data_IF_038763786222
#
_entry.id   IF_038763786222
#
_cell.length_a   1.000
_cell.length_b   1.000
_cell.length_c   1.000
_cell.angle_alpha   90.00
_cell.angle_beta   90.00
_cell.angle_gamma   90.00
#
_symmetry.space_group_name_H-M   'P 1'
#
loop_
_entity.id
_entity.type
_entity.pdbx_description
1 polymer ?
#
# COMPACT_ATOMS: atom_id res chain seq x y z
N UNK A 1 -5.73 -20.26 -1.35
CA UNK A 1 -6.15 -18.97 -0.22
C UNK A 1 -5.39 -17.99 -0.86
N UNK A 2 -3.85 -18.11 -1.24
CA UNK A 2 -3.10 -16.70 -1.33
C UNK A 2 -3.62 -16.31 -2.86
N UNK A 3 -3.95 -17.29 -3.48
CA UNK A 3 -4.38 -16.61 -5.42
C UNK A 3 -5.62 -15.67 -5.17
N UNK A 4 -6.64 -15.78 -4.43
CA UNK A 4 -8.03 -15.10 -3.76
C UNK A 4 -7.18 -13.62 -3.56
N UNK A 5 -6.41 -13.55 -2.77
CA UNK A 5 -6.14 -12.08 -2.19
C UNK A 5 -5.29 -11.15 -3.87
N UNK A 6 -4.68 -12.05 -4.24
CA UNK A 6 -3.98 -11.39 -5.36
C UNK A 6 -4.67 -10.76 -6.52
N UNK A 7 -6.03 -11.75 -6.22
CA UNK A 7 -6.71 -11.94 -7.68
C UNK A 7 -7.62 -10.55 -7.16
N UNK A 8 -8.23 -10.25 -6.33
CA UNK A 8 -8.79 -8.96 -5.50
C UNK A 8 -8.29 -7.91 -5.98
N UNK A 9 -6.31 -7.91 -5.15
CA UNK A 9 -5.50 -6.63 -5.60
C UNK A 9 -5.15 -6.14 -6.66
N UNK A 10 -5.57 -7.13 -7.66
CA UNK A 10 -5.60 -6.76 -9.33
C UNK A 10 -6.94 -6.02 -9.62
N UNK A 11 -7.55 -6.25 -8.95
CA UNK A 11 -9.38 -5.82 -8.94
C UNK A 11 -8.93 -4.89 -8.43
N UNK A 12 -8.63 -4.41 -7.49
CA UNK A 12 -8.01 -2.86 -6.55
C UNK A 12 -7.45 -1.88 -7.74
N UNK A 13 -6.32 -2.96 -7.96
CA UNK A 13 -5.14 -1.69 -9.00
C UNK A 13 -5.78 -1.07 -9.85
N UNK A 14 -6.35 -2.26 -10.73
CA UNK A 14 -7.02 -1.61 -12.18
C UNK A 14 -8.05 -0.89 -11.75
N UNK A 15 -8.81 -0.72 -10.35
CA UNK A 15 -9.91 0.34 -10.66
C UNK A 15 -9.14 1.59 -10.07
N UNK A 16 -8.17 1.94 -9.52
CA UNK A 16 -7.37 3.22 -8.99
C UNK A 16 -6.42 3.70 -10.14
N UNK A 17 -6.02 2.25 -11.12
CA UNK A 17 -5.52 2.92 -12.41
C UNK A 17 -6.20 3.59 -13.53
N UNK A 18 -7.64 3.47 -13.39
CA UNK A 18 -8.52 4.12 -14.17
C UNK A 18 -8.48 5.69 -13.49
N UNK A 19 -7.83 6.33 -12.72
CA UNK A 19 -8.29 7.40 -12.62
C UNK A 19 -6.89 8.44 -12.54
N UNK A 20 -5.87 7.59 -13.08
CA UNK A 20 -4.73 8.30 -13.81
C UNK A 20 -5.20 9.04 -15.12
N UNK A 21 -4.47 10.40 -14.91
CA UNK A 21 -4.36 10.93 -16.28
C UNK A 21 -3.53 9.89 -17.37
N UNK A 22 -4.10 10.03 -18.55
CA UNK A 22 -3.70 9.15 -19.59
C UNK A 22 -2.17 9.37 -20.04
N UNK A 23 -1.66 9.99 -19.89
CA UNK A 23 -0.57 10.05 -20.24
C UNK A 23 0.48 9.59 -19.22
N UNK A 24 0.08 9.25 -17.73
CA UNK A 24 0.58 8.45 -16.85
C UNK A 24 0.25 6.99 -16.83
N UNK A 25 -0.89 6.43 -17.19
CA UNK A 25 -1.38 5.34 -17.51
C UNK A 25 -0.61 5.11 -18.62
N UNK A 26 -0.58 5.42 -19.59
CA UNK A 26 0.54 5.04 -20.83
C UNK A 26 2.48 4.86 -20.21
N UNK A 27 2.37 5.30 -19.51
CA UNK A 27 3.73 4.82 -18.44
C UNK A 27 4.23 3.30 -18.51
N UNK A 28 2.88 3.11 -18.00
CA UNK A 28 3.04 1.49 -17.50
C UNK A 28 3.23 0.52 -18.74
N UNK A 29 3.98 -0.42 -18.71
CA UNK A 29 4.13 -1.24 -19.58
C UNK A 29 3.24 -2.58 -19.95
N UNK A 30 2.18 -2.40 -20.94
CA UNK A 30 1.07 -2.95 -21.61
C UNK A 30 0.58 -4.41 -21.16
N UNK A 31 1.71 -5.14 -20.84
CA UNK A 31 1.77 -6.24 -20.61
C UNK A 31 1.83 -6.70 -19.11
N UNK A 32 2.07 -5.60 -18.52
CA UNK A 32 1.80 -5.55 -16.61
C UNK A 32 0.35 -5.43 -16.31
N UNK A 33 -0.50 -4.40 -17.28
CA UNK A 33 -1.78 -3.97 -17.35
C UNK A 33 -2.86 -5.40 -17.68
N UNK A 34 -2.23 -5.97 -18.92
CA UNK A 34 -2.76 -7.66 -19.41
C UNK A 34 -2.97 -8.39 -18.13
N UNK A 35 -1.23 -8.91 -17.44
CA UNK A 35 -1.63 -9.36 -16.55
C UNK A 35 -1.66 -9.17 -15.36
N UNK A 36 -2.35 -7.62 -15.07
CA UNK A 36 -3.35 -7.83 -13.93
C UNK A 36 -4.92 -8.38 -14.41
N UNK A 37 -5.29 -7.97 -15.32
CA UNK A 37 -6.69 -7.65 -16.28
C UNK A 37 -7.00 -9.65 -16.35
N UNK A 38 -5.66 -10.29 -16.76
CA UNK A 38 -6.16 -11.52 -16.85
C UNK A 38 -5.74 -12.66 -15.91
N UNK A 39 -5.23 -11.83 -14.64
CA UNK A 39 -5.65 -12.64 -12.70
C UNK A 39 -6.55 -11.79 -11.91
N UNK A 40 -7.06 -11.13 -12.16
CA UNK A 40 -8.11 -10.30 -11.42
C UNK A 40 -9.31 -10.97 -10.93
N UNK A 41 -9.60 -10.57 -10.03
CA UNK A 41 -11.29 -11.21 -9.42
C UNK A 41 -12.16 -10.40 -10.19
N UNK A 42 -13.38 -11.00 -11.43
CA UNK A 42 -13.93 -10.65 -11.59
C UNK A 42 -15.49 -10.80 -11.36
N UNK A 43 -15.58 -11.41 -9.83
CA UNK A 43 -17.04 -11.34 -8.80
C UNK A 43 -16.47 -10.03 -8.18
N UNK A 44 -15.15 -10.21 -7.29
CA UNK A 44 -15.04 -8.94 -7.09
C UNK A 44 -15.46 -7.87 -7.05
N UNK A 45 -16.09 -6.35 -6.49
CA UNK A 45 -16.33 -5.34 -6.99
C UNK A 45 -15.62 -4.38 -5.73
N UNK A 46 -14.63 -3.62 -6.24
CA UNK A 46 -14.51 -2.20 -5.77
C UNK A 46 -14.34 -1.08 -6.44
N UNK A 47 -14.96 0.20 -5.72
CA UNK A 47 -14.53 1.40 -5.91
C UNK A 47 -13.98 2.31 -5.03
N UNK A 48 -13.31 3.13 -5.77
CA UNK A 48 -12.89 4.13 -5.16
C UNK A 48 -13.23 5.98 -5.02
N UNK A 49 -13.49 6.61 -4.09
CA UNK A 49 -14.33 7.87 -4.29
C UNK A 49 -12.81 8.73 -4.32
N UNK A 50 -12.79 9.46 -5.64
CA UNK A 50 -11.59 9.99 -5.95
C UNK A 50 -11.90 11.61 -5.10
N UNK A 51 -12.93 12.03 -4.65
CA UNK A 51 -12.94 12.77 -3.35
C UNK A 51 -12.15 12.53 -1.92
N UNK A 52 -12.14 11.33 -2.07
CA UNK A 52 -11.79 10.85 -0.44
C UNK A 52 -10.00 10.51 -0.69
N UNK A 53 -9.12 10.67 -0.14
CA UNK A 53 -7.57 10.95 0.09
C UNK A 53 -7.11 9.03 -0.22
N UNK A 54 -6.58 8.83 -1.21
CA UNK A 54 -6.67 7.23 -0.98
C UNK A 54 -6.16 6.17 0.53
N UNK A 55 -4.94 6.72 0.77
CA UNK A 55 -5.06 6.22 2.41
C UNK A 55 -6.13 6.01 3.09
N UNK A 56 -7.27 7.04 3.30
CA UNK A 56 -8.50 6.47 4.00
C UNK A 56 -9.32 5.92 3.13
N UNK A 57 -9.16 5.19 1.96
CA UNK A 57 -10.05 4.22 0.99
C UNK A 57 -9.68 2.63 1.81
N UNK A 58 -10.36 1.59 1.41
CA UNK A 58 -10.44 0.65 2.19
C UNK A 58 -9.40 -0.74 0.92
N UNK A 59 -8.20 -0.23 0.43
CA UNK A 59 -7.79 -0.73 -0.11
C UNK A 59 -6.98 -2.03 0.76
N UNK A 60 -6.48 -3.30 0.05
CA UNK A 60 -5.88 -3.90 0.72
C UNK A 60 -4.10 -3.87 0.54
N UNK A 61 -3.67 -4.30 1.35
CA UNK A 61 -2.11 -3.97 1.57
C UNK A 61 -1.45 -5.07 0.44
N UNK A 62 -2.17 -5.77 -0.46
CA UNK A 62 -1.68 -6.95 -1.34
C UNK A 62 -1.71 -5.45 -2.54
N UNK A 63 -3.10 -5.26 -2.64
CA UNK A 63 -3.32 -3.83 -3.76
C UNK A 63 -1.86 -2.48 -3.47
N UNK A 64 -1.66 -1.96 -2.57
CA UNK A 64 -1.31 -1.22 -2.18
C UNK A 64 0.56 -1.76 -2.15
N UNK A 65 0.86 -2.51 -2.12
CA UNK A 65 2.23 -3.45 -2.53
C UNK A 65 2.36 -3.30 -3.74
N UNK A 66 1.54 -3.52 -4.70
CA UNK A 66 1.22 -3.46 -6.11
C UNK A 66 1.57 -2.00 -6.35
N UNK A 67 0.65 -1.28 -5.59
CA UNK A 67 0.82 0.53 -6.38
C UNK A 67 1.89 1.01 -5.98
N UNK A 68 2.55 0.52 -4.99
CA UNK A 68 4.10 1.21 -4.54
C UNK A 68 4.77 0.42 -5.46
N UNK A 69 5.06 -0.39 -6.36
CA UNK A 69 6.08 -0.81 -6.88
C UNK A 69 5.40 0.01 -8.10
N UNK A 70 4.25 -0.03 -8.38
CA UNK A 70 3.94 0.52 -9.99
C UNK A 70 4.42 1.97 -10.03
N UNK A 71 4.44 3.04 -9.04
CA UNK A 71 5.16 3.97 -8.14
C UNK A 71 6.40 4.16 -8.61
N UNK A 72 7.29 3.29 -8.14
CA UNK A 72 8.81 3.37 -8.17
C UNK A 72 9.02 3.23 -9.47
N UNK A 73 8.57 2.01 -10.61
CA UNK A 73 9.10 1.68 -11.35
C UNK A 73 8.68 2.98 -12.74
N UNK A 74 7.12 3.29 -12.40
CA UNK A 74 6.98 4.41 -14.02
C UNK A 74 6.61 5.60 -13.45
N UNK A 75 6.87 5.80 -11.97
CA UNK A 75 6.10 7.60 -11.69
C UNK A 75 7.33 7.87 -10.74
N UNK A 76 8.24 7.36 -10.61
CA UNK A 76 8.97 7.97 -9.28
C UNK A 76 10.58 8.66 -10.12
N UNK A 77 10.25 9.59 -9.65
CA UNK A 77 12.24 10.28 -10.23
C UNK A 77 12.94 9.47 -8.85
N UNK A 78 14.32 9.62 -9.61
CA UNK A 78 15.63 8.78 -8.70
C UNK A 78 15.53 9.69 -7.04
N UNK A 79 15.46 10.93 -7.22
CA UNK A 79 15.11 11.38 -5.73
C UNK A 79 13.87 10.89 -5.07
N UNK A 80 12.83 10.75 -5.83
CA UNK A 80 11.62 10.28 -4.64
C UNK A 80 11.92 8.33 -4.49
N UNK A 81 12.73 7.46 -5.13
CA UNK A 81 13.07 6.15 -5.13
C UNK A 81 13.83 6.07 -4.09
N UNK A 82 14.93 7.12 -3.84
CA UNK A 82 15.89 7.05 -2.41
C UNK A 82 14.81 7.68 -1.33
N UNK A 83 14.33 8.53 -1.26
CA UNK A 83 12.99 8.31 0.04
C UNK A 83 12.33 7.35 0.10
N UNK A 84 11.84 6.89 -0.76
CA UNK A 84 10.84 5.61 -0.85
C UNK A 84 12.11 4.16 0.09
N UNK A 85 13.09 3.93 -0.62
CA UNK A 85 13.60 3.29 -0.04
C UNK A 85 14.30 3.45 1.22
N UNK A 86 14.43 4.82 1.80
CA UNK A 86 14.48 4.75 3.16
C UNK A 86 13.37 4.96 4.03
N UNK A 87 12.09 4.88 3.27
CA UNK A 87 10.74 4.83 4.23
C UNK A 87 10.50 3.13 4.55
N UNK A 88 10.71 2.41 3.25
CA UNK A 88 10.38 1.02 2.98
C UNK A 88 11.17 0.12 4.74
N UNK A 89 12.92 0.66 4.54
CA UNK A 89 14.03 0.06 5.08
C UNK A 89 13.25 0.50 6.64
N UNK A 90 12.79 1.42 7.10
CA UNK A 90 12.69 1.82 8.06
C UNK A 90 11.34 0.79 8.86
N UNK A 91 10.63 0.78 7.69
CA UNK A 91 9.07 0.30 7.83
C UNK A 91 9.83 -1.59 8.31
N UNK A 92 10.40 -1.98 7.33
CA UNK A 92 10.84 -3.02 7.93
C UNK A 92 11.80 -3.38 9.03
N UNK A 93 12.61 -2.15 9.45
CA UNK A 93 13.16 -2.63 10.68
C UNK A 93 12.02 -2.44 11.86
N UNK A 94 11.21 -1.76 11.88
CA UNK A 94 10.10 -1.76 12.89
C UNK A 94 9.22 -3.16 12.90
N UNK A 95 9.25 -3.42 11.78
CA UNK A 95 8.67 -5.10 11.96
C UNK A 95 9.23 -6.01 12.37
N UNK A 96 10.40 -5.69 12.10
CA UNK A 96 11.77 -6.60 12.66
C UNK A 96 11.84 -6.44 14.46
N UNK A 97 11.94 -5.06 14.69
CA UNK A 97 11.69 -4.83 16.15
C UNK A 97 10.26 -5.42 17.00
N UNK A 98 9.30 -5.48 15.97
CA UNK A 98 8.26 -5.93 16.98
C UNK A 98 7.75 -7.53 16.99
N UNK A 99 8.44 -8.39 15.96
CA UNK A 99 8.90 -9.77 15.66
C UNK A 99 9.62 -9.90 16.74
N UNK A 100 10.81 -9.11 17.35
CA UNK A 100 11.38 -9.21 18.21
C UNK A 100 10.86 -9.18 19.49
N UNK A 101 10.26 -8.16 19.65
CA UNK A 101 9.45 -7.93 21.16
C UNK A 101 8.50 -9.16 21.14
N UNK A 102 7.65 -9.41 20.29
CA UNK A 102 6.72 -10.08 20.27
C UNK A 102 7.23 -11.52 20.92
N UNK A 103 8.28 -12.00 20.09
CA UNK A 103 8.72 -13.35 20.09
C UNK A 103 10.06 -13.12 21.78
N UNK A 104 10.37 -12.72 22.24
CA UNK A 104 11.45 -12.38 23.00
C UNK A 104 11.45 -13.53 23.87
N UNK A 105 12.39 -14.58 23.90
CA UNK A 105 12.91 -15.52 24.54
C UNK A 105 12.80 -15.54 26.28
N UNK A 106 13.81 -14.39 26.59
CA UNK A 106 13.73 -14.11 27.52
C UNK A 106 12.75 -13.85 28.25
N UNK A 107 11.26 -13.32 27.66
CA UNK A 107 10.00 -13.05 28.65
C UNK A 107 9.23 -14.65 28.32
N UNK A 108 9.39 -15.18 27.60
CA UNK A 108 8.68 -16.53 26.80
C UNK A 108 9.16 -17.75 28.11
N UNK A 109 10.67 -17.96 28.80
CA UNK A 109 11.22 -18.31 29.77
C UNK A 109 10.94 -18.19 31.04
N UNK A 110 10.25 -16.42 31.15
CA UNK A 110 9.85 -16.07 32.92
C UNK A 110 8.69 -16.33 32.81
N UNK A 111 7.88 -16.62 31.59
CA UNK A 111 6.49 -16.58 31.66
C UNK A 111 6.25 -17.94 32.37
N UNK A 112 7.16 -19.06 31.68
CA UNK A 112 7.38 -20.48 32.13
C UNK A 112 7.60 -20.43 33.24
N UNK A 113 8.05 -19.71 34.31
CA UNK A 113 7.96 -20.01 35.75
C UNK A 113 6.67 -19.95 36.66
N UNK A 114 5.98 -18.32 35.54
CA UNK A 114 4.60 -18.34 36.55
C UNK A 114 3.54 -18.46 35.73
N UNK A 115 2.90 -20.04 35.88
CA UNK A 115 1.56 -20.32 34.86
C UNK A 115 0.39 -19.36 35.40
N UNK A 116 -0.40 -18.86 34.32
CA UNK A 116 -1.46 -18.42 33.94
C UNK A 116 -1.82 -18.49 32.02
N UNK A 117 -2.29 -19.43 31.56
CA UNK A 117 -2.73 -19.24 30.36
C UNK A 117 -4.10 -18.42 29.60
N UNK A 118 -3.79 -17.17 29.93
CA UNK A 118 -4.70 -16.43 29.48
C UNK A 118 -4.80 -16.33 27.47
N UNK A 119 -5.39 -16.35 27.01
CA UNK A 119 -5.32 -16.30 25.67
C UNK A 119 -5.70 -15.12 25.27
N UNK A 120 -5.19 -13.99 25.23
CA UNK A 120 -5.81 -12.50 25.10
C UNK A 120 -5.85 -12.30 23.20
N UNK A 121 -6.90 -12.89 22.55
CA UNK A 121 -6.99 -12.83 21.11
C UNK A 121 -6.82 -11.18 20.47
N UNK A 122 -6.05 -10.32 20.92
CA UNK A 122 -5.65 -9.61 20.28
C UNK A 122 -6.23 -9.33 18.51
N UNK A 123 -6.96 -9.01 18.48
CA UNK A 123 -7.39 -8.37 16.85
C UNK A 123 -7.41 -7.67 16.21
N UNK A 124 -6.23 -6.69 16.68
CA UNK A 124 -6.11 -4.89 16.48
C UNK A 124 -4.71 -4.89 16.20
N UNK A 125 -4.86 -4.58 14.70
CA UNK A 125 -3.83 -4.32 13.98
C UNK A 125 -3.32 -2.41 14.47
N UNK A 126 -2.42 -2.05 15.12
CA UNK A 126 -2.45 -0.57 15.47
C UNK A 126 -1.87 -0.14 13.77
N UNK A 127 -3.48 0.43 13.54
CA UNK A 127 -3.23 1.35 12.14
C UNK A 127 -3.65 2.75 13.24
N UNK A 128 -2.77 3.44 13.44
CA UNK A 128 -2.50 4.99 13.51
C UNK A 128 -1.49 5.08 12.84
N UNK A 129 -1.81 5.56 11.41
CA UNK A 129 -0.96 6.15 10.48
C UNK A 129 -1.10 7.82 10.59
N UNK A 130 -0.35 8.10 11.68
CA UNK A 130 -0.61 9.90 12.19
C UNK A 130 0.14 10.30 10.78
N UNK A 131 -0.56 11.50 10.19
CA UNK A 131 -0.56 12.25 8.82
C UNK A 131 0.82 12.91 8.11
N UNK A 132 0.96 11.81 6.70
CA UNK A 132 2.36 12.43 6.20
C UNK A 132 1.60 13.19 5.14
N UNK A 133 1.91 14.28 5.03
CA UNK A 133 1.91 15.53 4.20
C UNK A 133 2.45 15.29 2.42
N UNK A 134 2.20 13.89 2.30
CA UNK A 134 2.64 12.91 1.05
C UNK A 134 1.74 12.52 0.05
N UNK A 135 -0.07 12.14 0.39
CA UNK A 135 -0.77 12.48 -0.24
C UNK A 135 -1.53 13.86 -0.67
N UNK A 136 -1.46 14.69 0.07
CA UNK A 136 -1.79 16.27 -0.41
C UNK A 136 -0.49 16.73 -1.28
N UNK A 137 0.62 16.49 -1.11
CA UNK A 137 1.42 17.10 -2.13
C UNK A 137 1.40 16.17 -3.56
N UNK A 138 1.07 15.01 -3.53
CA UNK A 138 0.94 14.35 -4.67
C UNK A 138 -0.38 15.11 -5.67
N UNK A 139 -1.65 15.32 -4.97
CA UNK A 139 -2.82 15.79 -5.43
C UNK A 139 -2.82 16.94 -5.52
N UNK A 140 -2.03 17.90 -5.20
CA UNK A 140 -1.30 19.10 -5.13
C UNK A 140 -0.67 19.33 -6.03
N UNK A 141 0.24 18.81 -7.09
CA UNK A 141 0.79 18.42 -8.34
C UNK A 141 0.30 18.45 -9.41
N UNK A 142 -0.97 17.46 -9.35
CA UNK A 142 -1.45 16.94 -10.06
C UNK A 142 -2.66 18.16 -10.46
N UNK A 143 -2.96 18.42 -9.34
CA UNK A 143 -4.03 20.18 -9.85
C UNK A 143 -3.25 21.42 -10.31
N UNK A 144 -1.67 21.52 -10.21
CA UNK A 144 -0.77 22.68 -10.42
C UNK A 144 -0.48 22.55 -12.23
N UNK A 145 -0.86 21.15 -12.66
CA UNK A 145 -0.68 21.11 -13.72
C UNK A 145 -1.70 21.21 -15.01
N UNK A 146 -2.87 21.60 -14.36
CA UNK A 146 -4.20 21.95 -15.13
C UNK A 146 -4.59 23.29 -14.94
N UNK A 147 -3.88 24.01 -14.06
CA UNK A 147 -3.83 25.92 -14.10
C UNK A 147 -2.83 26.25 -15.08
N UNK A 148 -2.01 25.44 -16.35
CA UNK A 148 -1.12 26.21 -17.32
C UNK A 148 -1.74 25.81 -18.68
N UNK A 149 -3.45 26.13 -19.10
CA UNK A 149 -3.80 25.99 -20.42
C UNK A 149 -5.02 27.02 -20.47
N UNK A 150 -4.57 28.71 -20.35
CA UNK A 150 -5.57 29.37 -20.76
C UNK A 150 -4.73 30.89 -20.64
N UNK A 151 -3.73 31.35 -21.57
CA UNK A 151 -3.38 32.38 -22.05
C UNK A 151 -5.22 33.01 -22.74
#
# INVERSE_FOLDING_TARGET
>A
MTNDKYAKAYTEVLEILKYLPQNEYNKIDTERIKFFEANKDTSYKFRINPDIPLEKQNISIEANSIIIVLFRDYFATETQKKKLNVILKQNEYKYQEEIKNKYNLNDIFKARKSNSFNVVENNNLPIEVKENNFFKKLIAYIKNLFRKKEE
#
